data_IF_226932028414
#
_entry.id   IF_226932028414
#
_cell.length_a   1.000
_cell.length_b   1.000
_cell.length_c   1.000
_cell.angle_alpha   90.00
_cell.angle_beta   90.00
_cell.angle_gamma   90.00
#
_symmetry.space_group_name_H-M   'P 1'
#
loop_
_entity.id
_entity.type
_entity.pdbx_description
1 polymer ?
#
# COMPACT_ATOMS: atom_id res chain seq x y z
N UNK A 1 -11.18 -5.24 1.00
CA UNK A 1 -9.89 -5.44 1.17
C UNK A 1 -9.12 -5.14 2.54
N UNK A 2 -8.34 -5.66 2.89
CA UNK A 2 -7.19 -5.23 3.44
C UNK A 2 -5.89 -5.62 3.71
N UNK A 3 -4.93 -5.21 3.42
CA UNK A 3 -3.60 -5.37 3.34
C UNK A 3 -2.66 -4.51 4.38
N UNK A 4 -2.06 -5.82 4.67
CA UNK A 4 -1.19 -4.63 5.76
C UNK A 4 0.67 -5.29 5.02
N UNK A 5 1.94 -4.70 5.64
CA UNK A 5 2.77 -4.97 5.34
C UNK A 5 3.66 -4.18 6.33
N UNK A 6 5.09 -4.66 6.44
CA UNK A 6 6.35 -3.80 7.07
C UNK A 6 7.21 -2.83 6.02
N UNK A 7 7.85 -1.93 5.84
CA UNK A 7 8.36 -1.26 5.05
C UNK A 7 9.86 -0.98 5.91
N UNK A 8 11.23 -1.20 5.94
CA UNK A 8 12.65 -0.42 6.89
C UNK A 8 12.83 0.59 6.96
N UNK A 9 11.82 1.46 5.91
CA UNK A 9 11.89 3.11 5.86
C UNK A 9 11.52 3.53 7.19
N UNK A 10 11.83 4.34 7.41
CA UNK A 10 10.92 5.24 8.40
C UNK A 10 9.44 5.47 8.38
N UNK A 11 8.94 6.52 8.83
CA UNK A 11 7.38 6.51 8.24
C UNK A 11 6.93 7.63 7.97
N UNK A 12 8.13 8.60 7.42
CA UNK A 12 8.00 10.00 6.84
C UNK A 12 8.37 9.43 5.31
N UNK A 13 9.48 8.48 5.07
CA UNK A 13 10.07 7.99 4.53
C UNK A 13 9.08 7.02 3.19
N UNK A 14 8.71 6.47 3.94
CA UNK A 14 7.03 5.42 3.53
C UNK A 14 6.06 6.11 3.02
N UNK A 15 5.50 7.73 3.68
CA UNK A 15 4.66 8.31 3.53
C UNK A 15 4.71 8.83 2.19
N UNK A 16 5.77 9.58 1.90
CA UNK A 16 6.08 9.86 0.65
C UNK A 16 6.31 9.05 -0.50
N UNK A 17 7.20 7.77 -0.24
CA UNK A 17 6.44 6.66 -1.60
C UNK A 17 5.43 5.95 -1.65
N UNK A 18 4.51 6.12 -0.80
CA UNK A 18 3.04 5.69 -1.19
C UNK A 18 2.65 7.31 -1.69
N UNK A 19 2.82 8.45 -1.67
CA UNK A 19 2.60 10.12 -2.40
C UNK A 19 3.10 9.54 -3.87
N UNK A 20 4.15 9.49 -3.99
CA UNK A 20 4.86 8.98 -5.30
C UNK A 20 4.49 8.34 -6.58
N UNK A 21 4.08 6.57 -5.47
CA UNK A 21 3.43 5.86 -6.45
C UNK A 21 1.81 6.36 -6.86
N UNK A 22 0.91 6.82 -5.80
CA UNK A 22 -0.07 7.38 -6.30
C UNK A 22 -0.21 8.46 -7.63
N UNK A 23 0.42 9.52 -7.46
CA UNK A 23 1.00 10.28 -8.40
C UNK A 23 0.81 9.24 -9.88
N UNK A 24 1.88 8.08 -9.63
CA UNK A 24 2.28 7.31 -11.06
C UNK A 24 1.25 6.86 -11.21
N UNK A 25 -0.06 6.29 -10.45
CA UNK A 25 -1.34 6.11 -10.83
C UNK A 25 -2.01 6.93 -11.56
N UNK A 26 -2.50 8.08 -11.08
CA UNK A 26 -3.04 9.32 -11.58
C UNK A 26 -2.04 9.71 -12.91
N UNK A 27 -0.91 9.74 -13.03
CA UNK A 27 -0.75 10.01 -14.75
C UNK A 27 -1.13 9.03 -15.62
N UNK A 28 -0.61 7.49 -15.19
CA UNK A 28 -1.65 6.39 -16.03
C UNK A 28 -2.56 6.53 -16.28
N UNK A 29 -3.62 7.25 -15.26
CA UNK A 29 -5.32 7.37 -15.43
C UNK A 29 -5.60 8.27 -16.45
N UNK A 30 -4.48 9.26 -16.39
CA UNK A 30 -4.46 10.33 -17.50
C UNK A 30 -4.59 10.15 -18.89
N UNK A 31 -3.49 9.39 -19.06
CA UNK A 31 -2.90 9.12 -20.66
C UNK A 31 -3.82 7.72 -20.92
N UNK A 32 -4.23 7.22 -20.22
CA UNK A 32 -5.53 6.16 -20.78
C UNK A 32 -6.33 6.67 -21.10
N UNK A 33 -6.85 8.09 -20.43
CA UNK A 33 -8.48 8.61 -21.22
C UNK A 33 -7.57 9.33 -22.37
N UNK A 34 -6.39 9.62 -22.60
CA UNK A 34 -6.30 11.06 -23.84
C UNK A 34 -6.16 9.51 -24.70
N UNK A 35 -5.53 8.67 -24.95
CA UNK A 35 -5.33 7.33 -25.63
C UNK A 35 -7.23 7.38 -26.09
N UNK A 36 -7.80 7.00 -25.14
CA UNK A 36 -9.37 6.76 -25.52
C UNK A 36 -9.99 7.69 -26.41
N UNK A 37 -9.27 9.12 -26.48
CA UNK A 37 -9.88 10.12 -26.55
C UNK A 37 -9.78 10.85 -28.60
N UNK A 38 -8.63 9.65 -28.75
CA UNK A 38 -8.18 9.20 -30.14
C UNK A 38 -9.07 8.31 -30.56
N UNK A 39 -10.26 7.71 -30.08
CA UNK A 39 -11.25 6.74 -31.02
C UNK A 39 -11.75 7.41 -31.90
N UNK A 40 -12.11 6.63 -33.01
CA UNK A 40 -13.68 7.32 -33.75
C UNK A 40 -14.52 7.41 -32.97
N UNK A 41 -15.82 8.59 -33.91
CA UNK A 41 -16.81 9.09 -32.98
C UNK A 41 -17.80 8.03 -32.41
N UNK A 42 -18.29 6.56 -32.62
CA UNK A 42 -18.89 6.05 -32.30
C UNK A 42 -18.51 5.24 -30.78
N UNK A 43 -17.16 5.23 -30.42
CA UNK A 43 -16.64 4.63 -29.51
C UNK A 43 -15.97 5.71 -29.00
N UNK A 44 -16.05 6.65 -29.21
CA UNK A 44 -15.86 8.13 -28.27
C UNK A 44 -17.06 8.50 -27.11
N UNK A 45 -18.30 8.21 -27.60
CA UNK A 45 -19.35 8.49 -26.77
C UNK A 45 -19.22 7.67 -25.31
N UNK A 46 -18.73 6.22 -25.49
CA UNK A 46 -18.84 5.25 -24.45
C UNK A 46 -17.75 5.47 -24.05
N UNK A 47 -16.60 6.41 -24.17
CA UNK A 47 -15.51 6.30 -23.73
C UNK A 47 -15.47 7.76 -22.46
N UNK A 48 -16.50 8.60 -23.18
CA UNK A 48 -16.64 9.87 -22.30
C UNK A 48 -17.32 9.92 -21.28
N UNK A 49 -18.10 8.90 -21.06
CA UNK A 49 -18.65 8.42 -19.70
C UNK A 49 -17.86 8.06 -18.62
N UNK A 50 -16.68 7.80 -18.95
CA UNK A 50 -15.06 7.57 -17.97
C UNK A 50 -14.29 8.95 -18.29
N UNK A 51 -14.89 10.02 -17.79
CA UNK A 51 -13.96 11.07 -17.99
C UNK A 51 -14.14 12.06 -16.55
N UNK A 52 -14.80 11.25 -15.56
CA UNK A 52 -14.75 11.92 -13.91
C UNK A 52 -13.25 11.33 -13.77
N UNK A 53 -12.65 12.91 -12.45
CA UNK A 53 -11.64 12.69 -12.74
C UNK A 53 -11.31 11.19 -11.10
N UNK A 54 -10.83 10.37 -12.16
CA UNK A 54 -10.06 8.93 -11.67
C UNK A 54 -10.02 8.78 -10.17
N UNK A 55 -8.90 9.79 -9.45
CA UNK A 55 -8.21 9.81 -7.92
C UNK A 55 -8.62 11.42 -7.60
N UNK A 56 -9.83 11.22 -6.52
CA UNK A 56 -9.89 12.27 -5.46
C UNK A 56 -9.56 12.55 -4.34
N UNK A 57 -8.67 12.89 -4.23
CA UNK A 57 -8.15 13.56 -2.66
C UNK A 57 -8.87 13.66 -1.55
N UNK A 58 -9.12 13.25 -0.28
CA UNK A 58 -10.13 13.30 0.32
C UNK A 58 -9.34 13.38 2.04
N UNK A 59 -9.04 13.14 2.47
CA UNK A 59 -7.88 13.37 3.71
C UNK A 59 -6.70 13.38 3.55
N UNK A 60 -5.93 14.03 4.05
CA UNK A 60 -4.30 13.88 4.76
C UNK A 60 -4.06 14.50 5.93
N UNK A 61 -3.35 13.63 7.01
CA UNK A 61 -2.91 13.60 8.16
C UNK A 61 -1.37 13.08 8.07
N UNK A 62 -0.49 14.04 7.71
CA UNK A 62 0.93 13.40 7.46
C UNK A 62 1.21 13.16 8.67
N UNK A 63 2.21 12.08 8.85
CA UNK A 63 2.77 11.15 8.45
C UNK A 63 1.40 9.30 8.12
N UNK A 64 1.17 9.80 9.32
CA UNK A 64 -0.08 8.80 9.20
C UNK A 64 -1.37 8.54 8.53
N UNK A 65 -1.87 9.21 7.60
CA UNK A 65 -3.13 9.25 6.77
C UNK A 65 -3.33 9.83 5.54
N UNK A 66 -3.63 9.07 4.73
CA UNK A 66 -3.60 9.22 3.01
C UNK A 66 -5.09 8.41 2.85
N UNK A 67 -6.29 9.48 2.47
CA UNK A 67 -7.21 9.13 1.96
C UNK A 67 -7.61 9.85 0.49
N UNK A 68 -7.84 8.74 -0.59
CA UNK A 68 -8.53 9.19 -1.97
C UNK A 68 -9.73 8.25 -2.16
N UNK A 69 -10.40 8.56 -3.21
CA UNK A 69 -11.76 8.15 -3.72
C UNK A 69 -11.13 7.86 -5.02
N UNK A 70 -11.02 6.28 -5.76
CA UNK A 70 -10.75 6.21 -6.88
C UNK A 70 -12.23 5.78 -7.30
N UNK A 71 -12.42 5.61 -8.64
CA UNK A 71 -13.72 5.09 -9.51
C UNK A 71 -13.91 3.77 -8.89
N UNK A 72 -13.01 2.97 -8.55
CA UNK A 72 -13.12 1.19 -7.82
C UNK A 72 -13.57 1.63 -6.53
N UNK A 73 -13.63 3.19 -5.94
CA UNK A 73 -14.26 3.00 -4.45
C UNK A 73 -12.81 3.44 -3.68
N UNK A 74 -13.26 3.63 -2.00
CA UNK A 74 -12.60 4.46 -1.23
C UNK A 74 -10.99 4.06 -1.23
N UNK A 75 -10.00 4.57 -0.90
CA UNK A 75 -8.86 3.88 -1.06
C UNK A 75 -7.67 4.75 0.56
N UNK A 76 -7.76 3.87 1.18
CA UNK A 76 -6.77 4.38 2.60
C UNK A 76 -5.68 3.85 2.53
N UNK A 77 -4.58 4.49 2.87
CA UNK A 77 -3.10 3.92 3.59
C UNK A 77 -2.90 4.77 5.22
N UNK A 78 -2.77 4.17 6.23
CA UNK A 78 -3.03 4.43 7.22
C UNK A 78 -1.13 3.77 7.52
N UNK A 79 -0.68 4.56 8.71
CA UNK A 79 0.70 4.35 8.49
C UNK A 79 1.13 4.06 10.00
N UNK A 80 1.91 3.44 10.85
CA UNK A 80 2.11 3.44 11.88
C UNK A 80 4.33 3.31 12.29
N UNK A 81 4.63 4.12 13.34
CA UNK A 81 6.00 3.44 12.83
C UNK A 81 6.36 2.37 13.84
N UNK A 82 6.97 2.03 13.77
CA UNK A 82 7.79 0.33 14.62
C UNK A 82 8.69 0.83 15.70
N UNK A 83 8.58 0.80 16.60
CA UNK A 83 9.74 0.89 17.72
C UNK A 83 10.65 0.09 17.31
N UNK A 84 12.07 0.72 17.05
CA UNK A 84 13.45 0.01 16.37
C UNK A 84 13.67 -0.07 15.23
N UNK A 85 12.57 0.64 14.28
CA UNK A 85 12.72 1.44 12.99
C UNK A 85 12.00 1.04 11.89
N UNK A 86 11.57 1.52 11.16
CA UNK A 86 10.98 1.08 9.49
C UNK A 86 9.63 1.51 10.15
N UNK A 87 8.12 0.86 9.60
CA UNK A 87 7.07 1.63 9.43
C UNK A 87 6.10 0.42 8.82
N UNK A 88 5.02 0.25 9.63
CA UNK A 88 3.55 -0.61 8.94
C UNK A 88 2.76 0.35 8.59
N UNK A 89 2.63 0.41 7.08
CA UNK A 89 1.61 0.80 5.75
C UNK A 89 0.58 -0.28 6.30
N UNK A 90 -0.74 -0.06 6.35
CA UNK A 90 -1.80 -0.88 6.13
C UNK A 90 -2.68 -0.32 5.47
N UNK A 91 -3.40 -0.88 4.24
CA UNK A 91 -3.54 -0.29 3.09
C UNK A 91 -5.46 -0.91 3.01
N UNK A 92 -6.52 -0.19 3.35
CA UNK A 92 -8.13 -0.23 2.45
C UNK A 92 -7.79 0.08 1.06
N UNK A 93 -9.00 -0.86 0.63
CA UNK A 93 -8.86 -0.65 -0.72
C UNK A 93 -10.01 -1.84 -1.17
N UNK A 94 -10.75 -1.53 -2.31
CA UNK A 94 -11.26 -2.39 -3.11
C UNK A 94 -10.90 -3.46 -4.02
N UNK A 95 -11.55 -4.50 -4.03
CA UNK A 95 -10.98 -5.97 -4.95
C UNK A 95 -10.11 -5.38 -6.19
N UNK A 96 -10.83 -4.84 -7.12
CA UNK A 96 -9.84 -4.06 -8.06
C UNK A 96 -9.11 -3.45 -8.10
N UNK A 97 -8.43 -3.10 -7.06
CA UNK A 97 -6.71 -2.24 -7.09
C UNK A 97 -5.96 -3.12 -6.49
N UNK A 98 -6.33 -4.46 -6.01
CA UNK A 98 -5.24 -5.53 -5.50
C UNK A 98 -3.82 -5.38 -6.02
N UNK A 99 -4.10 -5.96 -7.12
CA UNK A 99 -2.93 -5.78 -9.01
C UNK A 99 -1.96 -4.92 -8.70
N UNK A 100 -2.34 -3.17 -8.43
CA UNK A 100 -2.15 -1.96 -8.29
C UNK A 100 -0.73 -1.68 -6.78
N UNK A 101 -1.92 -2.53 -5.76
CA UNK A 101 -1.32 -2.56 -4.76
C UNK A 101 0.08 -4.04 -4.61
N UNK A 102 -0.45 -4.71 -4.97
CA UNK A 102 0.18 -5.68 -4.99
C UNK A 102 2.11 -5.29 -5.39
N UNK A 103 1.68 -4.59 -6.80
CA UNK A 103 2.84 -4.14 -7.20
C UNK A 103 3.85 -3.09 -6.75
N UNK A 104 2.98 -2.34 -6.25
CA UNK A 104 3.77 -1.28 -5.08
C UNK A 104 4.23 -2.26 -4.53
N UNK A 105 3.83 -3.13 -3.67
CA UNK A 105 4.60 -3.73 -2.48
C UNK A 105 5.95 -4.11 -2.80
N UNK A 106 5.84 -4.85 -4.19
CA UNK A 106 6.69 -5.53 -4.53
C UNK A 106 8.13 -4.38 -5.05
N UNK A 107 7.82 -3.24 -5.50
CA UNK A 107 8.43 -2.11 -5.98
C UNK A 107 9.41 -1.34 -4.46
N UNK A 108 8.61 -1.72 -3.48
CA UNK A 108 9.28 -1.21 -2.16
C UNK A 108 10.00 -1.88 -1.34
N UNK A 109 11.53 -0.85 -1.65
CA UNK A 109 12.54 -1.79 -0.98
C UNK A 109 12.38 -3.31 0.22
N UNK A 110 12.58 -4.02 0.13
CA UNK A 110 12.52 -5.32 0.97
C UNK A 110 13.77 -5.41 1.40
N UNK A 111 14.07 -4.73 2.49
CA UNK A 111 15.17 -4.96 4.12
C UNK A 111 14.30 -6.02 4.64
N UNK A 112 14.68 -7.22 4.37
CA UNK A 112 14.12 -8.35 5.12
C UNK A 112 15.44 -8.42 5.39
N UNK A 113 16.12 -8.21 6.62
CA UNK A 113 17.17 -8.58 7.44
C UNK A 113 17.94 -9.87 7.20
N UNK A 114 18.77 -10.12 6.50
CA UNK A 114 19.70 -11.11 6.38
C UNK A 114 19.68 -12.16 7.01
N UNK A 115 19.70 -11.56 8.35
CA UNK A 115 20.17 -12.30 9.86
C UNK A 115 18.74 -12.46 10.03
N UNK A 116 17.78 -13.35 10.39
CA UNK A 116 17.12 -14.01 11.47
C UNK A 116 17.61 -13.40 12.95
N UNK A 117 17.21 -11.70 13.22
CA UNK A 117 17.66 -11.50 14.37
C UNK A 117 16.85 -12.07 15.56
N UNK A 118 15.75 -12.92 14.95
CA UNK A 118 14.71 -13.47 16.46
C UNK A 118 14.83 -14.85 15.50
N UNK A 119 13.87 -15.93 16.66
CA UNK A 119 13.35 -17.35 16.53
C UNK A 119 12.26 -16.95 15.30
N UNK A 120 11.68 -18.25 14.85
CA UNK A 120 10.43 -18.02 13.85
C UNK A 120 9.26 -18.03 14.45
N UNK A 121 8.02 -17.80 14.33
CA UNK A 121 6.96 -18.01 14.88
C UNK A 121 6.10 -18.97 14.49
N UNK A 122 6.43 -20.08 15.99
CA UNK A 122 5.97 -21.42 15.83
C UNK A 122 4.52 -21.88 15.05
N UNK A 123 3.42 -20.57 14.91
CA UNK A 123 2.06 -20.87 13.89
C UNK A 123 2.26 -20.62 12.70
N UNK A 124 3.34 -19.87 12.06
CA UNK A 124 3.03 -19.26 11.32
C UNK A 124 4.60 -19.75 9.93
N UNK A 125 5.23 -19.68 11.20
CA UNK A 125 7.00 -20.07 10.67
C UNK A 125 7.12 -18.79 10.11
N UNK A 126 6.88 -17.76 10.05
CA UNK A 126 7.57 -16.62 9.52
C UNK A 126 8.56 -16.24 10.70
N UNK A 127 9.94 -15.54 10.09
CA UNK A 127 10.64 -14.93 11.11
C UNK A 127 10.21 -13.75 11.73
N UNK A 128 10.80 -13.81 13.33
CA UNK A 128 10.34 -12.95 13.60
C UNK A 128 11.28 -12.03 14.52
N UNK A 129 11.89 -10.68 14.90
CA UNK A 129 12.52 -10.00 15.79
C UNK A 129 12.44 -10.28 17.22
N UNK A 130 13.25 -10.60 18.24
CA UNK A 130 13.01 -10.93 19.62
C UNK A 130 12.25 -9.79 20.24
N UNK A 131 11.91 -8.76 19.75
CA UNK A 131 11.35 -7.53 20.58
C UNK A 131 10.03 -7.73 20.37
N UNK A 132 9.58 -8.29 19.34
CA UNK A 132 8.29 -8.48 19.35
C UNK A 132 7.60 -9.39 20.34
N UNK A 133 6.17 -9.13 21.15
CA UNK A 133 5.82 -10.04 22.04
C UNK A 133 4.58 -11.20 21.19
N UNK A 134 4.24 -10.31 20.35
CA UNK A 134 3.01 -10.78 19.18
C UNK A 134 3.43 -11.00 17.72
N UNK A 135 3.10 -12.00 17.11
CA UNK A 135 3.38 -12.19 15.53
C UNK A 135 3.11 -10.98 14.83
N UNK A 136 3.87 -10.10 14.20
CA UNK A 136 3.10 -8.89 13.17
C UNK A 136 2.40 -9.90 12.32
N UNK A 137 2.65 -10.76 11.82
CA UNK A 137 1.47 -11.64 10.73
C UNK A 137 0.71 -12.17 10.97
N UNK A 138 0.26 -13.02 11.95
CA UNK A 138 -0.88 -13.79 12.58
C UNK A 138 -1.43 -13.22 13.90
N UNK A 139 -0.47 -12.74 14.61
CA UNK A 139 -1.47 -12.19 16.25
C UNK A 139 -0.75 -13.39 17.05
N UNK A 140 -0.18 -14.48 16.65
CA UNK A 140 0.43 -15.63 17.93
C UNK A 140 1.30 -14.82 18.42
N UNK A 141 1.27 -15.32 19.84
CA UNK A 141 1.83 -14.90 21.09
C UNK A 141 3.39 -15.47 21.05
N UNK A 142 4.35 -14.42 20.69
CA UNK A 142 6.27 -15.42 20.32
C UNK A 142 6.22 -15.43 21.87
N UNK A 143 6.70 -16.97 21.87
CA UNK A 143 7.14 -17.23 23.27
C UNK A 143 8.50 -17.13 23.12
N UNK A 144 9.08 -15.99 24.24
CA UNK A 144 10.62 -15.79 24.21
C UNK A 144 10.93 -16.87 25.31
N UNK A 145 12.05 -17.68 24.48
CA UNK A 145 12.91 -18.29 25.33
C UNK A 145 14.09 -17.65 26.42
N UNK A 146 14.06 -18.30 27.28
CA UNK A 146 14.97 -18.16 28.24
C UNK A 146 16.62 -17.78 28.01
#
# INVERSE_FOLDING_TARGET
MIDMWYTPQGIEETYEAVLGIIEEWREEAASESESSSQLPGLLRGLARRRSEPRFVEREKDPPRLYRMLDRTGPIYFEFTEVEGGGAVVKATYNSNIKARVTRFKARQPLRIPAVPIGGRCPACGKATIPEFNLCPYCGETLIKGK
#
